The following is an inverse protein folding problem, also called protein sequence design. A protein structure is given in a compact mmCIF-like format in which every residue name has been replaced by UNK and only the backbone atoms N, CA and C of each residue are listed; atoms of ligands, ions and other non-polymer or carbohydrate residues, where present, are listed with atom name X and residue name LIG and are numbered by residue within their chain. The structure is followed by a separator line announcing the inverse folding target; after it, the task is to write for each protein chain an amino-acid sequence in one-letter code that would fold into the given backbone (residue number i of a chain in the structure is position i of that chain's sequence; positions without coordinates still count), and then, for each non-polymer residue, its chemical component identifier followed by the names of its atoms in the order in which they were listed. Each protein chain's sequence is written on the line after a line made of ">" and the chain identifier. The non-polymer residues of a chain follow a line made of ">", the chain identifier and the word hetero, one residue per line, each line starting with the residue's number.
data_IF_226197527879
#
_entry.id   IF_226197527879
#
_cell.length_a   1.000
_cell.length_b   1.000
_cell.length_c   1.000
_cell.angle_alpha   90.00
_cell.angle_beta   90.00
_cell.angle_gamma   90.00
#
_symmetry.space_group_name_H-M   'P 1'
#
loop_
_entity.id
_entity.type
_entity.pdbx_description
1 polymer ?
#
# COMPACT_ATOMS: atom_id res chain seq x y z
N UNK A 1 9.36 5.81 -3.64
CA UNK A 1 11.13 5.56 -4.31
C UNK A 1 10.54 4.34 -5.60
N UNK A 2 10.94 4.26 -6.77
CA UNK A 2 10.59 3.21 -7.36
C UNK A 2 11.43 2.31 -6.84
N UNK A 3 11.27 0.59 -6.85
CA UNK A 3 11.96 -0.25 -6.78
C UNK A 3 12.64 -0.75 -8.47
N UNK A 4 13.67 -0.39 -9.24
CA UNK A 4 14.15 -0.61 -10.43
C UNK A 4 15.08 -1.56 -10.20
N UNK A 5 14.63 -2.79 -11.27
CA UNK A 5 15.54 -3.71 -11.69
C UNK A 5 16.01 -3.15 -13.08
N UNK A 6 17.17 -3.31 -13.44
CA UNK A 6 17.95 -2.48 -14.86
C UNK A 6 18.08 -4.18 -15.43
N UNK A 7 18.17 -5.39 -14.83
CA UNK A 7 17.89 -6.78 -15.66
C UNK A 7 17.04 -6.84 -16.23
N UNK A 8 16.10 -6.66 -15.30
CA UNK A 8 14.23 -7.27 -16.21
C UNK A 8 13.90 -5.87 -17.28
N UNK A 9 14.66 -4.11 -16.92
CA UNK A 9 14.18 -3.52 -17.93
C UNK A 9 12.56 -2.83 -17.28
N UNK A 10 12.54 -2.69 -15.92
CA UNK A 10 10.91 -2.73 -14.95
C UNK A 10 11.33 -1.65 -13.92
N UNK A 11 10.37 -0.48 -13.99
CA UNK A 11 10.41 0.43 -12.35
C UNK A 11 8.84 -0.02 -11.63
N UNK A 12 9.09 -0.67 -10.41
CA UNK A 12 7.84 -0.73 -9.87
C UNK A 12 7.66 0.41 -8.28
N UNK A 13 6.50 1.09 -8.71
CA UNK A 13 6.00 1.78 -7.66
C UNK A 13 5.02 1.84 -6.85
N UNK A 14 5.61 1.35 -5.66
CA UNK A 14 4.95 0.63 -4.35
C UNK A 14 4.15 1.92 -3.94
N UNK A 15 2.44 1.11 -3.71
CA UNK A 15 1.42 2.35 -3.09
C UNK A 15 1.32 1.58 -1.72
N UNK A 16 1.42 2.03 -0.32
CA UNK A 16 0.71 1.31 0.71
C UNK A 16 -0.24 0.52 1.04
N UNK A 17 0.00 -0.57 1.22
CA UNK A 17 -1.81 -1.36 1.08
C UNK A 17 -2.34 -1.79 -0.31
N UNK A 18 -1.02 -1.87 -1.34
CA UNK A 18 -1.53 -2.39 -2.46
C UNK A 18 -0.41 -3.84 -3.04
N UNK A 19 -0.43 -4.49 -2.33
CA UNK A 19 0.45 -5.79 -2.28
C UNK A 19 2.05 -5.28 -2.72
N UNK A 20 2.39 -3.87 -2.02
CA UNK A 20 3.87 -3.66 -2.16
C UNK A 20 4.73 -4.29 -1.63
N UNK A 21 4.55 -4.97 -0.68
CA UNK A 21 5.62 -6.02 -0.20
C UNK A 21 5.82 -7.56 -0.55
N UNK A 22 4.94 -8.28 -1.12
CA UNK A 22 4.79 -9.40 -2.23
C UNK A 22 5.60 -8.68 -3.52
N UNK A 23 5.38 -7.54 -3.70
CA UNK A 23 6.04 -7.64 -5.28
C UNK A 23 7.48 -7.11 -5.02
N UNK A 24 7.55 -6.35 -4.04
CA UNK A 24 9.00 -5.90 -3.80
C UNK A 24 10.21 -7.47 -3.39
N UNK A 25 9.70 -8.05 -2.72
CA UNK A 25 10.15 -9.27 -2.34
C UNK A 25 10.30 -10.27 -3.56
N UNK A 26 9.54 -10.17 -4.68
CA UNK A 26 9.57 -11.20 -6.10
C UNK A 26 10.32 -10.67 -6.30
N UNK A 27 10.77 -9.24 -6.82
CA UNK A 27 11.49 -8.90 -7.38
C UNK A 27 13.19 -8.41 -6.93
N UNK A 28 13.16 -8.57 -5.59
CA UNK A 28 14.52 -9.01 -5.20
C UNK A 28 15.08 -10.27 -5.44
N UNK A 29 14.26 -11.27 -5.09
CA UNK A 29 14.45 -12.53 -5.37
C UNK A 29 14.92 -12.62 -7.09
N UNK A 30 14.34 -12.58 -7.92
CA UNK A 30 14.64 -12.65 -9.80
C UNK A 30 15.86 -11.48 -9.57
N UNK A 31 16.29 -10.51 -9.11
CA UNK A 31 17.48 -9.18 -8.98
C UNK A 31 18.23 -10.12 -8.45
N UNK A 32 18.28 -10.77 -7.20
CA UNK A 32 19.37 -11.13 -6.77
C UNK A 32 19.83 -12.76 -6.63
N UNK A 33 19.00 -13.78 -7.50
CA UNK A 33 18.90 -14.98 -7.26
C UNK A 33 18.47 -15.24 -6.00
N UNK A 34 18.30 -14.85 -4.90
CA UNK A 34 18.02 -15.20 -3.62
C UNK A 34 16.40 -14.76 -3.40
N UNK A 35 16.11 -15.06 -2.35
CA UNK A 35 14.86 -14.20 -1.39
C UNK A 35 15.52 -13.44 -0.22
N UNK A 36 15.13 -12.29 0.03
CA UNK A 36 15.32 -11.52 1.05
C UNK A 36 15.43 -12.31 2.14
N UNK A 37 16.69 -12.31 3.03
CA UNK A 37 16.56 -12.33 4.37
C UNK A 37 16.90 -11.10 5.43
N UNK A 38 15.92 -11.01 6.21
CA UNK A 38 15.72 -9.85 7.26
C UNK A 38 16.85 -10.11 8.24
N UNK A 39 17.39 -8.73 8.72
CA UNK A 39 18.69 -8.41 9.49
C UNK A 39 18.06 -7.92 10.73
N UNK A 40 18.86 -8.13 11.62
CA UNK A 40 18.75 -7.27 13.34
C UNK A 40 19.09 -6.09 13.28
N UNK A 41 18.21 -5.05 13.65
CA UNK A 41 18.82 -3.41 13.17
C UNK A 41 19.10 -3.35 14.57
N UNK A 42 19.55 -2.12 15.09
CA UNK A 42 19.97 -1.86 16.25
C UNK A 42 19.51 -1.74 17.61
N UNK A 43 18.26 -1.44 17.42
CA UNK A 43 16.72 -1.24 17.82
C UNK A 43 15.58 -2.63 18.59
N UNK A 44 16.51 -3.87 17.94
CA UNK A 44 15.70 -5.24 17.60
C UNK A 44 14.92 -5.25 16.84
N UNK A 45 14.73 -4.05 15.79
CA UNK A 45 13.57 -4.67 14.91
C UNK A 45 14.43 -5.29 13.88
N UNK A 46 13.78 -6.41 13.06
CA UNK A 46 14.25 -6.93 11.58
C UNK A 46 13.96 -5.87 10.56
N UNK A 47 15.03 -5.85 9.32
CA UNK A 47 15.00 -5.35 8.66
C UNK A 47 14.04 -5.72 7.44
N UNK A 48 13.28 -4.82 6.50
CA UNK A 48 12.89 -4.82 5.28
C UNK A 48 12.84 -4.55 3.94
N UNK A 49 12.87 -4.94 3.48
CA UNK A 49 12.96 -4.10 1.80
C UNK A 49 12.00 -2.81 1.77
N UNK A 50 10.92 -2.62 2.00
CA UNK A 50 10.07 -1.65 1.95
C UNK A 50 11.09 -0.31 2.94
N UNK A 51 11.92 -0.56 3.98
CA UNK A 51 13.37 0.57 4.20
C UNK A 51 13.61 1.35 3.43
N UNK A 52 14.51 -0.14 2.18
CA UNK A 52 15.41 0.43 0.93
C UNK A 52 14.06 1.11 0.00
N UNK A 53 13.16 0.87 -0.52
CA UNK A 53 12.30 1.18 -1.58
C UNK A 53 11.21 2.12 -1.10
N UNK A 54 10.73 2.70 -0.07
CA UNK A 54 9.68 3.40 0.66
C UNK A 54 8.72 3.79 -0.42
N UNK A 55 7.71 3.50 -0.29
CA UNK A 55 6.24 4.40 -1.13
C UNK A 55 6.40 6.06 -0.88
N UNK A 56 6.83 6.89 -1.90
CA UNK A 56 6.75 8.36 -1.73
C UNK A 56 5.93 8.99 -2.49
N UNK A 57 4.96 9.91 -2.34
CA UNK A 57 4.79 10.47 -2.97
C UNK A 57 5.26 10.75 -4.70
N UNK A 58 3.86 11.04 -5.91
CA UNK A 58 4.62 11.23 -7.08
C UNK A 58 5.59 12.43 -7.49
N UNK A 59 5.49 13.52 -6.98
CA UNK A 59 6.34 14.44 -7.01
C UNK A 59 7.64 14.56 -6.52
N UNK A 60 7.91 13.67 -5.77
CA UNK A 60 9.43 13.12 -4.96
C UNK A 60 9.83 12.46 -6.15
N UNK A 61 9.30 11.20 -7.10
CA UNK A 61 9.85 10.36 -7.93
C UNK A 61 10.09 10.67 -9.35
N UNK A 62 8.89 11.36 -9.88
CA UNK A 62 9.04 11.76 -11.61
C UNK A 62 10.19 12.03 -12.09
N UNK A 63 11.02 12.47 -11.52
CA UNK A 63 12.15 12.87 -11.72
C UNK A 63 13.49 11.77 -11.95
N UNK A 64 13.15 10.69 -11.50
CA UNK A 64 14.46 9.52 -11.23
C UNK A 64 15.05 8.78 -12.84
N UNK A 65 15.57 7.95 -12.51
CA UNK A 65 16.08 7.08 -13.49
C UNK A 65 15.30 5.95 -13.98
N UNK A 66 13.83 6.64 -14.78
CA UNK A 66 13.11 5.54 -15.26
C UNK A 66 12.30 5.57 -16.37
N UNK A 67 13.28 6.46 -17.64
CA UNK A 67 13.47 6.37 -18.85
C UNK A 67 14.14 4.93 -19.44
N UNK A 68 13.08 4.71 -20.27
CA UNK A 68 13.01 3.05 -20.79
C UNK A 68 12.89 2.28 -20.36
N UNK A 69 12.74 2.40 -18.62
CA UNK A 69 12.12 1.15 -17.97
C UNK A 69 10.75 0.84 -18.24
N UNK A 70 9.78 0.02 -18.48
CA UNK A 70 8.39 -0.38 -18.05
C UNK A 70 7.82 -0.36 -16.62
N UNK A 71 7.31 0.94 -16.79
CA UNK A 71 6.60 1.11 -15.35
C UNK A 71 5.50 0.60 -14.81
N UNK A 72 5.51 0.06 -13.73
CA UNK A 72 4.30 -0.86 -13.29
C UNK A 72 3.97 -0.18 -11.66
N UNK A 73 2.46 -0.41 -11.90
CA UNK A 73 2.31 -0.37 -10.25
C UNK A 73 1.07 -1.42 -9.98
N UNK A 74 0.59 -1.66 -8.49
CA UNK A 74 -0.24 -1.99 -8.15
C UNK A 74 -1.63 -1.26 -7.54
N UNK A 75 -2.63 -0.95 -8.17
CA UNK A 75 -4.01 -0.37 -7.49
C UNK A 75 -4.80 -1.22 -6.61
N UNK A 76 -6.01 -0.64 -6.15
CA UNK A 76 -6.82 -1.49 -4.84
C UNK A 76 -8.04 -0.56 -4.82
N UNK A 77 -9.29 -1.19 -4.59
CA UNK A 77 -10.41 -0.67 -4.14
C UNK A 77 -9.58 0.41 -2.98
N UNK A 78 -10.51 1.86 -3.14
CA UNK A 78 -10.06 2.58 -1.88
C UNK A 78 -10.65 2.11 -0.42
N UNK A 79 -11.77 1.40 -0.83
CA UNK A 79 -12.76 1.31 0.76
C UNK A 79 -11.60 -0.39 1.69
N UNK A 80 -11.14 -1.23 0.13
CA UNK A 80 -10.59 -2.14 0.79
C UNK A 80 -9.11 -2.06 1.32
N UNK A 81 -8.70 -0.73 0.54
CA UNK A 81 -7.35 -0.42 0.94
C UNK A 81 -6.93 0.28 2.75
N UNK A 82 -8.31 1.32 2.99
CA UNK A 82 -8.58 1.16 4.30
C UNK A 82 -8.77 -0.17 5.57
N UNK A 83 -9.75 -0.97 4.74
CA UNK A 83 -9.81 -2.30 5.93
C UNK A 83 -8.90 -2.58 5.89
N UNK A 84 -7.47 -2.96 4.78
CA UNK A 84 -6.40 -3.50 4.91
C UNK A 84 -5.34 -2.79 6.27
N UNK A 85 -5.68 -1.36 5.57
CA UNK A 85 -4.43 -0.47 6.76
C UNK A 85 -5.16 -0.60 7.65
N UNK A 86 -6.29 -0.40 8.66
CA UNK A 86 -7.12 -0.87 9.76
C UNK A 86 -6.67 -2.06 10.20
N UNK A 87 -6.64 -3.57 9.85
CA UNK A 87 -6.49 -4.67 10.04
C UNK A 87 -4.83 -4.59 10.18
N UNK A 88 -4.17 -3.83 9.50
CA UNK A 88 -2.70 -4.00 9.95
C UNK A 88 -2.00 -3.18 10.82
N UNK A 89 -2.71 -1.89 10.96
CA UNK A 89 -2.07 -0.93 11.91
C UNK A 89 -2.64 -0.67 13.02
N UNK A 90 -3.82 -1.17 13.00
CA UNK A 90 -5.24 -0.66 14.17
C UNK A 90 -5.05 -2.20 15.02
N UNK A 91 -5.41 -3.45 14.47
CA UNK A 91 -5.71 -4.74 14.57
C UNK A 91 -3.99 -5.40 15.23
N UNK A 92 -3.36 -5.36 14.33
CA UNK A 92 -2.17 -6.22 14.16
C UNK A 92 -0.90 -5.49 15.28
N UNK A 93 -0.95 -4.33 14.32
CA UNK A 93 0.49 -3.84 15.24
C UNK A 93 0.11 -2.94 16.45
N UNK A 94 -1.05 -2.58 16.76
CA UNK A 94 -2.01 -1.69 17.51
C UNK A 94 -0.80 -0.50 17.97
N UNK A 95 -1.21 0.33 17.26
CA UNK A 95 -0.23 1.34 17.00
C UNK A 95 -0.95 2.18 17.39
N UNK A 96 -2.33 2.44 17.65
CA UNK A 96 -3.24 3.19 18.12
C UNK A 96 -2.99 3.03 19.77
N UNK A 97 -2.70 2.14 20.02
CA UNK A 97 -2.59 1.76 21.72
C UNK A 97 -1.28 2.49 22.20
N UNK A 98 -0.06 2.08 21.45
CA UNK A 98 1.45 2.51 22.27
C UNK A 98 1.62 3.98 21.39
N UNK A 99 0.78 4.51 20.83
CA UNK A 99 0.81 5.79 20.00
C UNK A 99 0.73 6.88 21.21
N UNK A 100 2.15 8.00 21.12
CA UNK A 100 2.15 9.15 21.43
C UNK A 100 1.15 9.95 21.42
N UNK A 101 -0.93 10.19 22.21
CA UNK A 101 -1.20 11.24 21.46
C UNK A 101 -1.28 12.59 22.02
N UNK A 102 -0.12 12.87 22.58
CA UNK A 102 0.40 14.31 23.14
C UNK A 102 1.22 14.84 22.50
N UNK A 103 2.22 14.22 21.70
CA UNK A 103 3.05 14.09 20.19
C UNK A 103 2.44 14.82 18.96
N UNK A 104 1.58 13.87 18.26
CA UNK A 104 0.09 14.43 17.64
C UNK A 104 -0.46 15.36 17.49
N UNK A 105 -0.83 15.87 19.00
CA UNK A 105 -2.08 16.72 19.00
C UNK A 105 -3.16 16.05 18.87
N UNK A 106 -3.71 14.97 19.75
CA UNK A 106 -4.63 14.29 19.26
C UNK A 106 -5.88 14.09 21.03
N UNK A 107 -7.08 14.05 20.60
CA UNK A 107 -7.63 14.20 21.72
C UNK A 107 -7.78 13.25 23.08
N UNK A 108 -7.76 13.52 24.17
CA UNK A 108 -7.66 12.75 25.53
C UNK A 108 -8.71 11.10 25.10
N UNK A 109 -10.03 11.75 24.27
CA UNK A 109 -11.15 11.15 24.27
C UNK A 109 -10.96 10.28 22.95
N UNK A 110 -10.08 10.38 22.35
CA UNK A 110 -9.85 9.66 21.22
C UNK A 110 -9.74 8.08 21.54
N UNK A 111 -10.40 7.46 21.33
CA UNK A 111 -10.57 5.77 21.09
C UNK A 111 -9.12 4.75 20.84
N UNK A 112 -8.34 4.31 21.59
CA UNK A 112 -7.53 3.66 20.99
C UNK A 112 -7.78 2.97 20.50
N UNK A 113 -8.25 1.83 20.87
CA UNK A 113 -9.09 0.23 20.08
C UNK A 113 -10.32 0.53 19.26
N UNK A 114 -10.09 1.38 18.31
CA UNK A 114 -11.99 1.83 17.71
C UNK A 114 -12.23 0.30 17.12
N UNK A 115 -13.71 0.25 17.18
CA UNK A 115 -14.04 -0.84 16.19
C UNK A 115 -13.84 0.22 14.52
N UNK A 116 -14.18 -0.87 13.55
CA UNK A 116 -13.85 -0.08 11.98
C UNK A 116 -14.58 1.56 11.68
N UNK A 117 -15.91 1.19 12.29
CA UNK A 117 -16.57 2.23 11.98
C UNK A 117 -16.42 3.14 12.84
N UNK A 118 -15.90 3.04 14.29
CA UNK A 118 -15.48 4.12 14.97
C UNK A 118 -14.22 4.78 14.36
N UNK A 119 -13.42 3.95 14.27
CA UNK A 119 -12.24 4.26 13.19
C UNK A 119 -11.85 5.20 11.79
N UNK A 120 -13.41 4.81 11.06
CA UNK A 120 -13.55 5.73 10.03
C UNK A 120 -14.19 6.94 9.78
N UNK A 121 -15.09 6.88 11.19
CA UNK A 121 -16.03 8.40 11.84
C UNK A 121 -15.10 9.15 12.05
N UNK A 122 -13.62 8.87 12.96
CA UNK A 122 -12.70 9.97 13.44
C UNK A 122 -11.61 9.44 12.42
N UNK A 123 -11.29 9.27 11.66
CA UNK A 123 -10.31 8.68 10.86
C UNK A 123 -9.67 10.20 10.70
N UNK A 124 -9.93 11.47 10.26
CA UNK A 124 -9.22 12.47 9.97
C UNK A 124 -8.49 13.26 11.41
N UNK A 125 -8.68 12.54 12.77
CA UNK A 125 -8.15 13.14 13.84
C UNK A 125 -6.90 11.82 13.91
N UNK A 126 -7.09 10.26 13.47
CA UNK A 126 -5.74 9.67 13.88
C UNK A 126 -4.71 9.78 12.43
N UNK A 127 -5.12 10.25 11.40
CA UNK A 127 -4.35 10.50 10.32
C UNK A 127 -3.62 12.06 10.54
N UNK A 128 -3.25 12.48 11.65
CA UNK A 128 -2.39 13.50 12.22
C UNK A 128 -1.08 12.65 12.46
N UNK A 129 -1.40 11.07 13.25
CA UNK A 129 -0.14 10.64 13.04
C UNK A 129 0.39 10.09 11.67
N UNK A 130 1.57 10.52 11.83
CA UNK A 130 2.63 10.09 10.09
C UNK A 130 2.27 8.80 9.44
N UNK A 131 1.95 7.36 10.69
CA UNK A 131 1.79 6.37 10.16
C UNK A 131 0.54 5.93 9.75
N UNK A 132 -0.52 6.29 10.18
CA UNK A 132 -2.12 6.83 10.25
C UNK A 132 -1.96 7.07 8.66
N UNK A 133 -1.78 8.38 8.49
CA UNK A 133 -1.36 9.33 7.02
C UNK A 133 -1.24 8.42 5.75
N UNK A 134 0.00 8.18 6.19
CA UNK A 134 0.93 7.01 5.22
C UNK A 134 -0.24 5.71 4.44
N UNK A 135 -0.69 5.41 5.02
CA UNK A 135 -1.96 4.19 5.08
C UNK A 135 -2.99 4.74 4.43
N UNK A 136 -3.48 5.33 4.35
CA UNK A 136 -4.51 5.74 4.22
C UNK A 136 -5.10 7.40 3.31
N UNK A 137 -3.59 7.80 3.16
CA UNK A 137 -3.48 8.94 1.82
C UNK A 137 -4.40 8.13 0.61
N UNK A 138 -4.43 9.21 -0.14
CA UNK A 138 -4.94 8.56 -1.50
C UNK A 138 -3.66 8.23 -2.13
N UNK A 139 -4.17 7.29 -3.01
CA UNK A 139 -3.65 6.61 -4.10
C UNK A 139 -3.28 7.51 -5.24
N UNK A 140 -3.62 8.24 -5.53
CA UNK A 140 -3.51 9.34 -6.53
C UNK A 140 -2.37 10.37 -6.33
N UNK A 141 -2.04 10.51 -4.38
CA UNK A 141 -0.46 10.66 -4.08
C UNK A 141 1.04 10.03 -4.85
N UNK A 142 0.31 8.81 -4.85
CA UNK A 142 2.05 8.02 -5.33
C UNK A 142 1.74 7.82 -6.52
N UNK A 143 0.60 7.96 -7.60
CA UNK A 143 -0.04 7.76 -8.92
C UNK A 143 0.43 8.69 -9.61
N UNK A 144 0.65 9.98 -9.22
CA UNK A 144 0.59 11.56 -9.66
C UNK A 144 -1.10 11.70 -10.39
N UNK A 145 -1.28 12.54 -11.38
CA UNK A 145 -2.52 13.08 -11.51
C UNK A 145 -3.02 12.01 -13.15
N UNK A 146 -2.42 11.55 -13.41
CA UNK A 146 -1.97 10.70 -15.14
C UNK A 146 -1.40 9.61 -15.19
N UNK A 147 -2.18 8.46 -15.10
CA UNK A 147 -2.03 6.94 -15.48
C UNK A 147 -1.02 6.83 -16.62
N UNK A 148 -1.48 7.72 -17.25
CA UNK A 148 -0.61 7.42 -18.50
C UNK A 148 0.85 7.29 -18.18
N UNK A 149 1.51 7.94 -17.25
CA UNK A 149 2.50 7.46 -16.67
C UNK A 149 3.31 6.19 -16.67
N UNK A 150 2.05 5.33 -16.11
CA UNK A 150 2.89 3.82 -16.16
C UNK A 150 2.30 3.12 -17.74
N UNK A 151 2.84 2.37 -17.87
CA UNK A 151 2.55 1.54 -18.60
C UNK A 151 2.53 -0.01 -18.53
N UNK A 152 1.93 -0.58 -17.22
CA UNK A 152 1.23 -1.40 -16.95
C UNK A 152 0.60 -1.08 -15.21
N UNK A 153 -0.98 -1.01 -15.15
CA UNK A 153 -1.49 -1.29 -14.01
C UNK A 153 -2.13 -2.79 -13.50
N UNK A 154 -1.61 -3.09 -12.32
CA UNK A 154 -2.57 -3.87 -12.04
C UNK A 154 -3.38 -3.97 -10.82
N UNK A 155 -4.41 -4.59 -10.77
CA UNK A 155 -5.22 -4.54 -9.93
C UNK A 155 -4.87 -5.83 -8.88
N UNK A 156 -5.44 -5.59 -7.58
CA UNK A 156 -5.86 -6.91 -6.29
C UNK A 156 -6.29 -8.33 -7.06
N UNK A 157 -6.70 -8.09 -7.85
CA UNK A 157 -7.27 -9.18 -8.73
C UNK A 157 -6.74 -9.76 -9.82
N UNK A 158 -5.72 -9.21 -10.28
CA UNK A 158 -4.63 -9.40 -11.41
C UNK A 158 -3.45 -9.40 -10.71
N UNK A 159 -3.29 -10.06 -9.63
CA UNK A 159 -1.79 -10.27 -9.24
C UNK A 159 -1.38 -11.49 -10.07
N UNK A 160 -2.06 -12.68 -10.43
CA UNK A 160 -1.56 -13.58 -11.22
C UNK A 160 -1.25 -13.18 -11.98
N UNK A 161 -1.65 -12.53 -13.31
CA UNK A 161 -1.62 -11.98 -14.25
C UNK A 161 -0.09 -11.23 -14.04
N UNK A 162 0.07 -10.44 -13.04
CA UNK A 162 1.36 -9.74 -12.21
C UNK A 162 2.49 -10.65 -12.11
N UNK A 163 2.15 -11.79 -11.06
CA UNK A 163 3.27 -13.17 -11.32
C UNK A 163 3.65 -13.69 -13.07
N UNK A 164 2.40 -13.67 -14.03
CA UNK A 164 3.23 -13.81 -15.26
C UNK A 164 3.60 -12.93 -15.69
N UNK A 165 3.32 -11.87 -15.63
CA UNK A 165 4.07 -10.43 -16.32
C UNK A 165 5.66 -10.90 -16.02
N UNK A 166 5.87 -11.24 -14.70
CA UNK A 166 7.49 -11.02 -14.10
C UNK A 166 8.28 -12.21 -14.47
N UNK A 167 7.03 -13.36 -14.33
CA UNK A 167 7.36 -14.66 -15.04
C UNK A 167 8.53 -14.63 -16.71
N UNK A 168 7.40 -14.12 -17.40
CA UNK A 168 7.84 -13.82 -19.05
C UNK A 168 9.05 -13.22 -18.80
N UNK A 169 8.88 -11.50 -18.16
CA UNK A 169 9.92 -10.57 -18.32
C UNK A 169 11.49 -11.45 -17.73
N UNK A 170 11.75 -12.02 -16.48
CA UNK A 170 12.93 -12.98 -15.99
C UNK A 170 13.13 -14.27 -16.51
N UNK A 171 12.10 -14.98 -17.54
CA UNK A 171 12.62 -16.32 -18.21
C UNK A 171 12.28 -17.40 -16.69
N UNK A 172 11.88 -17.24 -16.01
CA UNK A 172 11.88 -17.79 -14.38
C UNK A 172 10.25 -17.65 -13.75
N UNK A 173 9.64 -19.19 -13.13
CA UNK A 173 8.45 -19.05 -12.65
C UNK A 173 8.17 -17.75 -11.37
N UNK A 174 7.86 -17.15 -11.55
CA UNK A 174 7.58 -16.12 -10.17
C UNK A 174 6.16 -16.80 -9.69
N UNK A 175 6.02 -16.48 -8.31
CA UNK A 175 4.85 -16.47 -7.16
C UNK A 175 4.99 -15.66 -6.44
N UNK A 176 3.65 -15.06 -6.89
CA UNK A 176 3.32 -13.81 -5.83
C UNK A 176 2.70 -13.99 -4.36
N UNK A 177 3.45 -14.73 -3.51
CA UNK A 177 3.10 -14.85 -2.02
C UNK A 177 2.18 -13.72 -1.42
N UNK A 178 1.16 -14.49 -0.42
CA UNK A 178 0.44 -13.60 0.43
C UNK A 178 1.39 -13.27 1.55
N UNK A 179 2.62 -13.12 1.47
CA UNK A 179 3.69 -12.30 2.29
C UNK A 179 2.92 -11.79 3.85
N UNK A 180 1.66 -11.53 4.07
CA UNK A 180 0.75 -10.94 4.69
C UNK A 180 -0.28 -11.00 5.18
N UNK A 181 -1.23 -12.56 5.53
CA UNK A 181 -2.37 -12.02 5.52
C UNK A 181 -2.66 -12.18 7.02
N UNK A 182 -1.44 -12.08 8.03
CA UNK A 182 -1.83 -12.93 9.32
C UNK A 182 -2.08 -11.91 10.35
N UNK A 183 -3.08 -10.96 9.61
CA UNK A 183 -3.99 -10.16 10.67
C UNK A 183 -5.06 -10.35 11.00
N UNK A 184 -6.28 -10.44 12.08
CA UNK A 184 -7.31 -10.46 12.41
C UNK A 184 -8.23 -10.26 10.96
N UNK A 185 -9.00 -11.09 10.71
CA UNK A 185 -10.31 -10.98 10.23
C UNK A 185 -11.31 -9.93 9.82
N UNK A 186 -11.68 -8.86 8.83
CA UNK A 186 -12.03 -8.18 8.91
C UNK A 186 -13.09 -7.69 7.34
N UNK A 187 -14.32 -8.13 7.74
CA UNK A 187 -15.10 -8.59 6.77
C UNK A 187 -15.30 -7.10 5.44
N UNK A 188 -16.18 -7.14 4.89
CA UNK A 188 -16.42 -5.72 4.45
C UNK A 188 -17.91 -5.63 4.58
N UNK A 189 -18.40 -6.21 5.08
CA UNK A 189 -19.64 -6.08 5.67
C UNK A 189 -19.66 -5.65 6.62
N UNK A 190 -18.68 -5.83 7.78
CA UNK A 190 -18.89 -5.00 8.41
C UNK A 190 -18.39 -3.43 8.89
N UNK A 191 -18.27 -2.82 7.47
CA UNK A 191 -18.39 -1.33 7.42
C UNK A 191 -19.69 -1.12 7.11
N UNK A 192 -20.15 -0.63 8.09
CA UNK A 192 -21.56 0.14 8.11
C UNK A 192 -21.65 1.25 6.58
N UNK A 193 -22.62 1.22 5.89
CA UNK A 193 -23.40 2.18 4.76
C UNK A 193 -23.01 3.29 4.82
N UNK A 194 -22.93 4.21 6.43
CA UNK A 194 -22.79 5.75 7.01
C UNK A 194 -21.10 5.72 6.33
N UNK A 195 -20.29 4.74 6.62
CA UNK A 195 -18.81 4.44 7.04
C UNK A 195 -18.37 4.45 5.18
N UNK A 196 -19.04 3.44 4.66
CA UNK A 196 -18.57 3.84 3.25
C UNK A 196 -19.17 4.98 2.56
N UNK A 197 -20.05 5.83 2.66
CA UNK A 197 -20.63 6.55 2.16
C UNK A 197 -19.27 8.25 2.66
N UNK A 198 -19.01 8.20 3.58
CA UNK A 198 -17.86 8.56 4.40
C UNK A 198 -16.90 8.47 3.41
N UNK A 199 -15.66 7.29 3.74
CA UNK A 199 -14.80 6.70 2.56
C UNK A 199 -14.83 6.75 0.82
N UNK A 200 -15.83 6.53 0.66
CA UNK A 200 -16.48 7.18 -0.67
C UNK A 200 -16.59 8.84 -0.98
N UNK A 201 -16.67 9.19 -0.15
CA UNK A 201 -16.37 11.21 -0.33
C UNK A 201 -15.24 11.44 -0.11
N UNK A 202 -14.16 10.73 0.82
CA UNK A 202 -13.04 11.42 1.64
C UNK A 202 -12.08 10.86 0.06
N UNK A 203 -12.12 9.46 -0.76
CA UNK A 203 -11.70 9.25 -1.64
C UNK A 203 -11.89 9.42 -3.13
N UNK A 204 -12.84 10.37 -3.40
CA UNK A 204 -13.42 10.59 -4.79
C UNK A 204 -12.86 10.65 -5.41
N UNK A 205 -11.75 11.51 -5.35
CA UNK A 205 -10.62 11.49 -6.17
C UNK A 205 -9.64 10.09 -6.76
N UNK A 206 -9.06 9.18 -5.93
CA UNK A 206 -9.06 8.58 -6.31
C UNK A 206 -9.73 7.60 -7.04
N UNK A 207 -11.44 7.16 -7.05
CA UNK A 207 -12.72 6.84 -7.66
C UNK A 207 -12.59 7.80 -8.84
N UNK A 208 -12.47 8.81 -9.08
CA UNK A 208 -12.20 9.66 -10.48
C UNK A 208 -10.50 9.22 -11.06
N UNK A 209 -9.91 8.92 -10.84
CA UNK A 209 -8.59 8.62 -11.38
C UNK A 209 -8.26 7.06 -11.24
N UNK A 210 -9.35 5.97 -10.75
CA UNK A 210 -8.73 4.83 -11.18
C UNK A 210 -10.15 4.32 -12.27
N UNK A 211 -10.78 5.02 -12.46
CA UNK A 211 -12.40 4.94 -13.54
C UNK A 211 -12.75 3.51 -12.95
N UNK A 212 -12.73 3.24 -14.90
CA UNK A 212 -13.48 1.86 -14.75
C UNK A 212 -12.77 0.33 -14.05
N UNK A 213 -11.75 1.01 -13.37
CA UNK A 213 -10.93 -0.47 -12.95
C UNK A 213 -11.90 -0.61 -11.54
N UNK A 214 -12.42 0.71 -10.75
CA UNK A 214 -12.78 0.53 -9.64
C UNK A 214 -14.13 1.39 -9.44
N UNK A 215 -15.06 1.06 -9.43
CA UNK A 215 -16.79 1.04 -9.62
C UNK A 215 -16.77 2.00 -8.03
N UNK A 216 -17.68 3.31 -8.52
CA UNK A 216 -18.61 3.58 -7.56
C UNK A 216 -19.67 2.62 -7.14
N UNK A 217 -19.45 1.96 -6.52
CA UNK A 217 -20.82 0.77 -5.77
C UNK A 217 -21.44 1.94 -4.83
#
# INVERSE_FOLDING_TARGET
>A
MPMISERLGMAFFPIPKNAGTSVRYAMFELENGRGFKPESLPDGRLSALFMTCPALPFEQIAQGPVAGLTRFAVVRDPLERVVSAYKNRVLFYRELETADYTRYNLPDWLPRSPDINTFISLLDYYRKMPVMAHHTRHQRVYLGPDLAFFDRLFQMHELPELADFLSERSGRPVALGKLRNDGPQVPLDTVSDESRRRLRRYYDIDYALLGDRYCRH
#
